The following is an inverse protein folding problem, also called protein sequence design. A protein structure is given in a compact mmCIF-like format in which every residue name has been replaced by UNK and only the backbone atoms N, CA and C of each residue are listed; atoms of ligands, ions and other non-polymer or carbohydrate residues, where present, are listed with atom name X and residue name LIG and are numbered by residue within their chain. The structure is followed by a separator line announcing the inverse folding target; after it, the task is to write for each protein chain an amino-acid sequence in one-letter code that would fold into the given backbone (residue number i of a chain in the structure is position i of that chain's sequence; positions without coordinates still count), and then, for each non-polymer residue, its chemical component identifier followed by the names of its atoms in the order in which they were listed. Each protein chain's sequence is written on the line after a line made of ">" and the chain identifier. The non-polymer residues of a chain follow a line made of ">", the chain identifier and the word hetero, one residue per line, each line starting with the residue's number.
data_IF_080722951270
#
_entry.id   IF_080722951270
#
_cell.length_a   1.000
_cell.length_b   1.000
_cell.length_c   1.000
_cell.angle_alpha   90.00
_cell.angle_beta   90.00
_cell.angle_gamma   90.00
#
_symmetry.space_group_name_H-M   'P 1'
#
loop_
_entity.id
_entity.type
_entity.pdbx_description
1 polymer ?
#
# COMPACT_ATOMS: atom_id res chain seq x y z
N UNK A 1 5.90 25.73 -6.38
CA UNK A 1 4.86 25.78 -7.43
C UNK A 1 3.56 24.96 -6.83
N UNK A 2 2.69 25.17 -6.33
CA UNK A 2 2.00 24.38 -5.94
C UNK A 2 0.51 24.65 -6.93
N UNK A 3 0.81 23.59 -8.24
CA UNK A 3 0.20 23.23 -8.70
C UNK A 3 -1.17 21.64 -8.04
N UNK A 4 -2.27 22.26 -7.53
CA UNK A 4 -3.25 21.42 -7.42
C UNK A 4 -2.85 20.07 -5.99
N UNK A 5 -2.85 20.40 -4.92
CA UNK A 5 -2.27 19.73 -3.72
C UNK A 5 -2.88 18.22 -4.08
N UNK A 6 -1.82 17.33 -5.10
CA UNK A 6 -1.75 15.89 -4.54
C UNK A 6 -0.64 15.44 -3.43
N UNK A 7 -1.81 15.01 -2.37
CA UNK A 7 -0.49 14.20 -1.16
C UNK A 7 -0.62 12.93 -1.84
N UNK A 8 0.74 12.59 -2.26
CA UNK A 8 1.32 11.35 -1.85
C UNK A 8 1.79 10.48 -0.97
N UNK A 9 1.12 9.59 -0.35
CA UNK A 9 1.73 8.33 0.93
C UNK A 9 2.14 7.10 0.34
N UNK A 10 2.55 6.01 1.13
CA UNK A 10 2.65 5.12 0.87
C UNK A 10 2.32 4.18 2.12
N UNK A 11 1.93 2.93 2.37
CA UNK A 11 1.63 2.19 3.61
C UNK A 11 2.88 1.51 4.40
N UNK A 12 3.31 1.82 5.45
CA UNK A 12 3.73 1.44 6.30
C UNK A 12 4.58 -1.09 5.71
N UNK A 13 3.46 -1.09 5.57
CA UNK A 13 3.65 -2.80 4.67
C UNK A 13 4.26 -2.74 3.58
N UNK A 14 4.31 -1.43 2.96
CA UNK A 14 4.45 -1.55 1.24
C UNK A 14 6.26 -0.96 1.73
N UNK A 15 7.05 -0.59 3.26
CA UNK A 15 8.04 -0.63 3.33
C UNK A 15 8.20 -1.49 4.00
N UNK A 16 7.87 -2.41 4.69
CA UNK A 16 7.99 -3.58 5.18
C UNK A 16 8.41 -4.65 3.97
N UNK A 17 7.57 -4.92 2.64
CA UNK A 17 8.11 -5.85 1.79
C UNK A 17 9.36 -5.39 0.81
N UNK A 18 9.70 -4.07 0.98
CA UNK A 18 10.59 -3.58 0.09
C UNK A 18 11.91 -3.79 1.01
N UNK A 19 12.02 -3.31 1.87
CA UNK A 19 12.89 -3.50 2.83
C UNK A 19 13.29 -5.01 3.16
N UNK A 20 12.55 -5.64 3.15
CA UNK A 20 13.14 -7.19 3.80
C UNK A 20 13.37 -7.79 2.36
N UNK A 21 13.31 -6.77 0.95
CA UNK A 21 13.54 -7.51 -0.08
C UNK A 21 15.37 -7.24 -0.28
N UNK A 22 15.14 -6.19 0.01
CA UNK A 22 17.02 -4.99 0.12
C UNK A 22 17.49 -5.87 0.80
N UNK A 23 16.95 -6.33 2.61
CA UNK A 23 18.26 -6.81 3.47
C UNK A 23 18.27 -7.99 3.26
N UNK A 24 17.36 -9.54 2.33
CA UNK A 24 17.85 -10.22 1.70
C UNK A 24 18.68 -10.10 0.86
N UNK A 25 18.86 -9.55 -0.38
CA UNK A 25 19.48 -9.03 -1.34
C UNK A 25 20.92 -8.70 -0.50
N UNK A 26 20.94 -7.98 0.38
CA UNK A 26 21.87 -7.43 0.58
C UNK A 26 22.88 -8.89 1.46
N UNK A 27 22.18 -9.53 1.60
CA UNK A 27 22.94 -10.59 2.48
C UNK A 27 24.30 -11.73 1.41
N UNK A 28 23.47 -11.36 0.04
CA UNK A 28 23.94 -12.36 -0.90
C UNK A 28 24.96 -11.32 -1.85
N UNK A 29 24.69 -9.64 -1.56
CA UNK A 29 25.50 -9.13 -2.50
C UNK A 29 25.45 -7.29 -1.39
N UNK A 30 26.24 -6.91 -0.60
CA UNK A 30 26.21 -5.87 0.43
C UNK A 30 25.86 -4.89 -1.18
N UNK A 31 24.64 -4.38 -1.13
CA UNK A 31 24.22 -2.97 -1.48
C UNK A 31 23.65 -2.10 -0.38
N UNK A 32 24.07 -1.32 0.27
CA UNK A 32 23.83 -0.51 0.91
C UNK A 32 22.70 1.01 0.75
N UNK A 33 22.95 1.12 -0.42
CA UNK A 33 22.56 2.11 -1.37
C UNK A 33 21.03 2.52 -0.96
N UNK A 34 20.66 0.90 -1.05
CA UNK A 34 19.21 0.83 -1.64
C UNK A 34 18.25 0.94 -0.52
N UNK A 35 18.77 0.98 0.85
CA UNK A 35 17.75 0.70 2.24
C UNK A 35 18.38 2.43 2.46
N UNK A 36 19.33 3.01 2.11
CA UNK A 36 19.49 4.66 2.19
C UNK A 36 18.12 5.27 1.63
N UNK A 37 18.31 4.83 0.05
CA UNK A 37 17.30 5.44 -0.66
C UNK A 37 15.96 5.31 0.14
N UNK A 38 15.72 4.10 0.60
CA UNK A 38 13.95 3.81 1.20
C UNK A 38 13.86 4.79 2.39
N UNK A 39 14.93 4.85 3.47
CA UNK A 39 14.97 5.98 4.64
C UNK A 39 14.85 7.19 3.88
N UNK A 40 15.56 7.59 3.18
CA UNK A 40 15.41 9.11 2.35
C UNK A 40 13.72 9.05 2.17
N UNK A 41 13.28 8.20 1.45
CA UNK A 41 12.08 8.35 1.07
C UNK A 41 10.83 8.91 2.14
N UNK A 42 11.29 8.35 2.96
CA UNK A 42 10.44 9.11 4.81
C UNK A 42 10.23 10.61 4.61
N UNK A 43 11.45 11.03 3.96
CA UNK A 43 11.48 12.55 4.60
C UNK A 43 10.70 13.36 3.33
N UNK A 44 10.13 12.49 2.51
CA UNK A 44 9.34 13.47 1.16
C UNK A 44 7.86 12.59 1.31
N UNK A 45 7.42 11.66 1.89
CA UNK A 45 6.37 11.53 1.74
C UNK A 45 5.72 10.61 3.24
N UNK A 46 4.81 10.51 3.35
CA UNK A 46 4.20 9.95 5.30
C UNK A 46 4.07 8.29 4.60
N UNK A 47 4.49 7.52 5.28
CA UNK A 47 4.24 5.83 5.58
C UNK A 47 2.63 6.07 6.86
N UNK A 48 2.27 5.60 6.14
CA UNK A 48 1.28 5.24 6.66
C UNK A 48 1.22 4.18 8.09
N UNK A 49 0.81 4.45 9.19
CA UNK A 49 1.07 3.66 10.24
C UNK A 49 0.45 1.98 10.35
N UNK A 50 0.77 0.85 10.26
CA UNK A 50 -0.14 -0.09 10.59
C UNK A 50 -0.52 -0.11 12.34
N UNK A 51 -1.51 0.84 12.25
CA UNK A 51 -2.24 0.85 13.63
C UNK A 51 -2.99 -0.52 13.80
N UNK A 52 -3.71 -0.43 15.01
CA UNK A 52 -4.37 -1.68 15.26
C UNK A 52 -6.16 -1.29 14.51
N UNK A 53 -6.65 -0.26 14.40
CA UNK A 53 -7.34 0.08 13.87
C UNK A 53 -7.75 -0.05 12.42
N UNK A 54 -6.54 0.05 11.18
CA UNK A 54 -6.16 -0.81 10.15
C UNK A 54 -5.94 -2.33 10.14
N UNK A 55 -5.13 -2.71 10.81
CA UNK A 55 -5.34 -4.58 10.94
C UNK A 55 -6.57 -5.14 11.33
N UNK A 56 -7.34 -4.47 12.10
CA UNK A 56 -8.74 -5.09 12.61
C UNK A 56 -9.89 -4.92 10.51
N UNK A 57 -9.59 -3.87 10.17
CA UNK A 57 -10.07 -3.76 8.91
C UNK A 57 -10.02 -4.34 7.97
N UNK A 58 -8.34 -4.45 7.80
CA UNK A 58 -7.67 -5.44 6.91
C UNK A 58 -8.63 -7.02 7.17
N UNK A 59 -8.60 -7.40 8.27
CA UNK A 59 -8.85 -8.84 8.87
C UNK A 59 -10.10 -9.03 8.35
N UNK A 60 -11.16 -7.69 8.24
CA UNK A 60 -12.67 -7.42 7.57
C UNK A 60 -12.74 -7.71 6.13
N UNK A 61 -12.06 -7.13 5.56
CA UNK A 61 -11.99 -7.21 4.23
C UNK A 61 -11.22 -8.51 3.79
N UNK A 62 -10.42 -9.39 4.32
CA UNK A 62 -9.83 -10.20 4.25
C UNK A 62 -10.76 -11.56 4.09
N UNK A 63 -11.71 -11.05 5.33
CA UNK A 63 -12.57 -12.50 5.51
C UNK A 63 -13.89 -12.37 4.49
N UNK A 64 -13.96 -11.20 4.22
CA UNK A 64 -15.44 -10.71 2.89
C UNK A 64 -15.25 -11.56 1.70
N UNK A 65 -13.42 -10.96 1.25
CA UNK A 65 -13.12 -11.13 0.27
C UNK A 65 -13.60 -12.74 -0.06
N UNK A 66 -12.51 -13.68 1.04
CA UNK A 66 -12.62 -15.08 1.23
C UNK A 66 -13.96 -15.57 0.76
N UNK A 67 -15.16 -14.99 1.51
CA UNK A 67 -16.55 -15.51 2.08
C UNK A 67 -17.21 -15.62 0.39
N UNK A 68 -16.34 -14.43 -0.79
CA UNK A 68 -16.98 -13.94 -2.18
C UNK A 68 -15.99 -15.03 -3.13
N UNK A 69 -15.46 -15.90 -2.98
CA UNK A 69 -14.19 -16.20 -3.92
C UNK A 69 -12.94 -15.62 -4.33
N UNK A 70 -13.07 -14.47 -3.77
CA UNK A 70 -12.03 -13.48 -3.99
C UNK A 70 -10.51 -13.25 -3.61
N UNK A 71 -9.87 -14.36 -3.61
CA UNK A 71 -8.69 -14.81 -3.32
C UNK A 71 -7.50 -13.75 -3.84
N UNK A 72 -7.02 -12.94 -3.69
CA UNK A 72 -5.68 -12.05 -4.08
C UNK A 72 -4.57 -12.65 -3.54
N UNK A 73 -4.24 -13.51 -2.40
CA UNK A 73 -3.01 -13.99 -1.97
C UNK A 73 -3.16 -15.35 -1.38
N UNK A 74 -2.30 -16.23 -1.30
CA UNK A 74 -3.18 -17.67 -0.67
C UNK A 74 -3.22 -17.65 0.53
N UNK A 75 -4.03 -18.78 0.99
CA UNK A 75 -4.59 -18.76 2.28
C UNK A 75 -3.28 -19.03 3.30
N UNK A 76 -2.32 -19.52 3.33
CA UNK A 76 -1.46 -19.26 4.39
C UNK A 76 -0.26 -17.78 3.87
N UNK A 77 -0.74 -16.90 3.61
CA UNK A 77 0.30 -15.71 3.50
C UNK A 77 -0.79 -14.41 3.63
N UNK A 78 -0.09 -13.56 4.71
CA UNK A 78 -0.48 -11.87 4.83
C UNK A 78 -1.23 -11.48 3.42
N UNK A 79 -2.05 -10.98 3.66
CA UNK A 79 -2.72 -10.57 2.38
C UNK A 79 -1.98 -8.82 2.36
N UNK A 80 -0.81 -8.59 1.74
CA UNK A 80 -0.61 -6.55 1.47
C UNK A 80 -1.21 -6.05 0.98
N UNK A 81 -1.98 -6.51 -0.03
CA UNK A 81 -2.95 -6.07 -0.83
C UNK A 81 -4.37 -5.81 -0.44
N UNK A 82 -4.89 -6.61 0.78
CA UNK A 82 -5.98 -6.26 1.24
C UNK A 82 -5.38 -5.17 2.86
N UNK A 83 -4.36 -5.44 3.42
CA UNK A 83 -3.79 -4.20 4.14
C UNK A 83 -3.70 -2.93 3.38
N UNK A 84 -3.32 -2.95 1.96
CA UNK A 84 -3.49 -1.69 1.36
C UNK A 84 -4.80 -0.97 1.27
N UNK A 85 -5.83 -2.15 1.06
CA UNK A 85 -6.83 -1.87 0.34
C UNK A 85 -7.76 -1.48 1.50
N UNK A 86 -7.34 -1.65 3.49
CA UNK A 86 -7.53 -1.31 4.22
C UNK A 86 -7.47 0.31 5.12
N UNK A 87 -5.99 0.82 4.85
CA UNK A 87 -5.56 1.86 4.38
C UNK A 87 -6.02 2.91 3.61
N UNK A 88 -6.72 2.77 2.39
CA UNK A 88 -7.35 3.31 0.91
C UNK A 88 -8.41 3.65 1.85
N UNK A 89 -9.00 2.29 2.61
CA UNK A 89 -10.73 2.66 2.84
C UNK A 89 -10.71 3.34 3.92
N UNK A 90 -9.66 3.55 4.55
CA UNK A 90 -10.18 4.38 6.07
C UNK A 90 -9.62 5.93 5.79
N UNK A 91 -8.67 5.93 4.68
CA UNK A 91 -8.58 7.41 4.39
C UNK A 91 -9.43 8.02 3.35
N UNK A 92 -10.26 7.17 2.40
CA UNK A 92 -11.07 7.52 1.95
C UNK A 92 -12.58 8.08 3.20
N UNK A 93 -13.06 7.11 3.99
CA UNK A 93 -13.41 7.50 5.16
C UNK A 93 -12.71 8.68 5.46
N UNK A 94 -12.00 8.77 5.92
CA UNK A 94 -11.12 10.30 6.80
C UNK A 94 -11.47 11.54 5.87
N UNK A 95 -11.58 11.29 5.07
CA UNK A 95 -11.56 12.81 3.97
C UNK A 95 -12.45 12.24 2.47
N UNK A 96 -14.02 12.34 2.82
CA UNK A 96 -14.86 12.07 1.75
C UNK A 96 -14.96 12.86 0.60
N UNK A 97 -14.40 14.12 0.68
CA UNK A 97 -14.69 14.94 -0.49
C UNK A 97 -13.73 14.85 -1.32
N UNK A 98 -11.89 13.73 -0.85
CA UNK A 98 -10.88 13.70 -1.71
C UNK A 98 -10.90 12.89 -2.16
N UNK A 99 -10.19 12.79 -3.83
CA UNK A 99 -10.03 11.15 -4.56
C UNK A 99 -8.96 10.94 -4.02
N UNK A 100 -9.50 9.09 -3.46
CA UNK A 100 -8.10 8.96 -2.97
C UNK A 100 -7.73 7.47 -4.15
N UNK A 101 -6.82 7.39 -4.38
CA UNK A 101 -6.45 6.35 -5.95
C UNK A 101 -5.17 5.53 -5.01
N UNK A 102 -5.01 4.51 -5.62
CA UNK A 102 -3.93 3.32 -5.14
C UNK A 102 -3.33 3.48 -6.69
N UNK A 103 -2.37 3.77 -6.44
CA UNK A 103 -0.97 3.75 -7.66
C UNK A 103 -0.50 2.37 -7.80
N UNK A 104 -0.52 1.28 -8.22
CA UNK A 104 -0.23 0.21 -8.22
C UNK A 104 0.04 -0.45 -9.89
N UNK A 105 1.07 -1.60 -10.06
CA UNK A 105 1.39 -2.48 -11.28
C UNK A 105 0.31 -3.19 -10.75
N UNK A 106 -0.28 -3.79 -9.95
CA UNK A 106 -1.20 -4.97 -9.32
C UNK A 106 -2.77 -4.95 -9.38
N UNK A 107 -3.00 -3.77 -10.18
CA UNK A 107 -4.06 -3.14 -11.03
C UNK A 107 -5.57 -4.04 -10.96
N UNK A 108 -5.45 -5.17 -11.10
CA UNK A 108 -6.37 -6.39 -11.23
C UNK A 108 -6.94 -6.63 -9.62
N UNK A 109 -5.76 -7.14 -8.71
CA UNK A 109 -6.23 -7.43 -7.07
C UNK A 109 -6.75 -6.38 -6.56
N UNK A 110 -6.24 -5.25 -6.72
CA UNK A 110 -6.40 -4.31 -5.86
C UNK A 110 -7.66 -3.39 -6.32
N UNK A 111 -8.26 -3.61 -7.75
CA UNK A 111 -9.68 -2.79 -7.87
C UNK A 111 -10.80 -3.51 -7.19
N UNK A 112 -10.80 -4.60 -6.65
CA UNK A 112 -11.79 -5.43 -6.05
C UNK A 112 -11.66 -4.94 -4.92
N UNK A 113 -11.13 -4.10 -4.17
CA UNK A 113 -11.70 -3.44 -2.82
C UNK A 113 -11.03 -1.79 -2.72
N UNK A 114 -10.60 -1.59 -3.98
CA UNK A 114 -9.82 0.25 -3.95
C UNK A 114 -10.39 0.82 -5.38
N UNK A 115 -10.52 2.07 -5.29
CA UNK A 115 -9.99 2.77 -6.79
C UNK A 115 -8.36 2.58 -7.11
N UNK A 116 -8.22 1.90 -8.03
CA UNK A 116 -6.90 1.62 -8.47
C UNK A 116 -6.66 1.64 -9.60
N UNK A 117 -4.64 2.33 -10.06
CA UNK A 117 -4.88 2.52 -11.36
C UNK A 117 -3.20 2.44 -11.42
N UNK A 118 -2.75 1.92 -12.86
CA UNK A 118 -1.33 2.44 -12.95
C UNK A 118 -0.98 3.55 -12.87
N UNK A 119 0.04 4.28 -12.27
CA UNK A 119 0.37 5.72 -12.24
C UNK A 119 0.67 6.79 -13.48
N UNK A 120 0.51 6.49 -14.30
CA UNK A 120 0.71 7.02 -15.59
C UNK A 120 -0.77 7.28 -15.96
N UNK A 121 -1.62 7.03 -15.20
CA UNK A 121 -3.44 7.21 -16.00
C UNK A 121 -3.67 7.74 -14.90
N UNK A 122 -3.38 8.71 -13.58
CA UNK A 122 -3.93 9.24 -13.06
C UNK A 122 -3.70 10.61 -13.38
N UNK A 123 -4.87 11.31 -13.06
CA UNK A 123 -4.90 12.89 -14.14
C UNK A 123 -5.49 13.57 -12.83
N UNK A 124 -4.87 14.53 -12.35
CA UNK A 124 -5.00 15.71 -11.29
C UNK A 124 -6.11 17.13 -12.09
#
# INVERSE_FOLDING_TARGET
>A
MLARSASVVTSDICDYEVRRGLLLASITKPNVAGIDRLDMLQEFIDFLPLTKKVMKEAAQLWAEARSQGMQTADNKNIDADIIISAHWKLLAEEYPGQYVVVATKNVKHLRLFTEAREWKNIKF
#
